data_IF_062929054416
#
_entry.id   IF_062929054416
#
_cell.length_a   1.000
_cell.length_b   1.000
_cell.length_c   1.000
_cell.angle_alpha   90.00
_cell.angle_beta   90.00
_cell.angle_gamma   90.00
#
_symmetry.space_group_name_H-M   'P 1'
#
loop_
_entity.id
_entity.type
_entity.pdbx_description
1 polymer ?
#
# COMPACT_ATOMS: atom_id res chain seq x y z
N UNK A 1 66.06 -62.89 -11.80
CA UNK A 1 66.02 -63.29 -13.05
C UNK A 1 64.90 -62.91 -13.78
N UNK A 2 65.04 -62.08 -15.06
CA UNK A 2 64.95 -61.89 -16.73
C UNK A 2 63.40 -60.66 -15.94
N UNK A 3 63.85 -59.71 -16.51
CA UNK A 3 63.42 -58.17 -17.92
C UNK A 3 62.72 -59.48 -18.56
N UNK A 4 61.42 -58.72 -18.73
CA UNK A 4 60.82 -57.99 -20.17
C UNK A 4 60.31 -56.76 -20.29
N UNK A 5 61.23 -55.96 -20.61
CA UNK A 5 60.64 -54.44 -21.86
C UNK A 5 59.45 -54.74 -22.66
N UNK A 6 58.46 -53.92 -22.65
CA UNK A 6 57.69 -53.58 -23.47
C UNK A 6 56.78 -52.00 -23.73
N UNK A 7 57.84 -51.30 -24.81
CA UNK A 7 57.73 -50.17 -25.22
C UNK A 7 56.05 -50.20 -25.88
N UNK A 8 54.85 -49.92 -25.95
CA UNK A 8 54.39 -49.26 -27.05
C UNK A 8 53.87 -47.96 -26.94
N UNK A 9 54.11 -47.49 -28.20
CA UNK A 9 54.09 -45.78 -28.99
C UNK A 9 53.01 -45.10 -28.29
N UNK A 10 53.33 -44.01 -28.60
CA UNK A 10 52.78 -42.70 -28.87
C UNK A 10 51.99 -43.03 -30.31
N UNK A 11 50.13 -42.60 -29.84
CA UNK A 11 49.23 -42.34 -31.21
C UNK A 11 48.38 -42.14 -30.94
N UNK A 12 48.23 -40.89 -31.29
CA UNK A 12 46.77 -40.13 -31.43
C UNK A 12 45.83 -40.27 -30.55
N UNK A 13 45.41 -38.99 -30.29
CA UNK A 13 43.75 -38.94 -30.34
C UNK A 13 43.86 -37.47 -29.93
N UNK A 14 44.47 -36.27 -30.78
CA UNK A 14 43.82 -34.51 -30.47
C UNK A 14 42.44 -34.73 -31.79
N UNK A 15 41.48 -34.74 -30.86
CA UNK A 15 39.60 -34.32 -31.60
C UNK A 15 39.08 -34.01 -30.89
N UNK A 16 38.30 -33.37 -30.60
CA UNK A 16 37.00 -32.72 -30.15
C UNK A 16 37.06 -32.07 -29.02
N UNK A 17 37.07 -31.14 -28.32
CA UNK A 17 36.77 -30.30 -27.37
C UNK A 17 36.76 -28.41 -28.25
N UNK A 18 35.67 -28.64 -29.21
CA UNK A 18 35.51 -27.36 -29.52
C UNK A 18 33.91 -27.17 -29.82
N UNK A 19 32.82 -27.78 -28.87
CA UNK A 19 31.66 -27.28 -29.16
C UNK A 19 31.30 -27.84 -27.84
N UNK A 20 30.78 -26.68 -27.18
CA UNK A 20 30.28 -26.70 -25.33
C UNK A 20 29.85 -25.13 -24.85
N UNK A 21 30.23 -24.30 -25.90
CA UNK A 21 30.28 -22.57 -24.73
C UNK A 21 29.04 -21.86 -26.09
N UNK A 22 28.79 -22.28 -26.30
CA UNK A 22 27.57 -21.16 -26.85
C UNK A 22 26.36 -21.12 -26.62
N UNK A 23 25.79 -22.02 -25.55
CA UNK A 23 24.23 -22.09 -24.99
C UNK A 23 24.00 -21.21 -23.56
N UNK A 24 24.74 -20.58 -22.76
CA UNK A 24 24.71 -20.23 -21.67
C UNK A 24 24.50 -18.70 -21.61
N UNK A 25 23.91 -17.65 -22.76
CA UNK A 25 24.05 -16.30 -22.75
C UNK A 25 22.56 -15.66 -23.10
N UNK A 26 21.30 -17.07 -23.24
CA UNK A 26 19.88 -16.57 -23.41
C UNK A 26 19.00 -16.28 -22.49
N UNK A 27 19.46 -16.49 -21.51
CA UNK A 27 18.76 -16.61 -20.33
C UNK A 27 18.57 -15.50 -19.31
N UNK A 28 19.04 -14.23 -19.44
CA UNK A 28 19.35 -13.23 -18.87
C UNK A 28 18.35 -11.96 -18.94
N UNK A 29 17.42 -12.36 -19.71
CA UNK A 29 16.29 -11.27 -19.84
C UNK A 29 15.81 -11.27 -18.24
N UNK A 30 16.13 -10.55 -17.32
CA UNK A 30 15.55 -9.71 -16.06
C UNK A 30 14.47 -9.26 -16.68
N UNK A 31 13.49 -9.80 -15.90
CA UNK A 31 12.37 -8.96 -15.66
C UNK A 31 12.64 -7.65 -15.44
N UNK A 32 13.32 -6.62 -15.57
CA UNK A 32 13.57 -5.28 -15.06
C UNK A 32 12.02 -4.80 -14.73
N UNK A 33 11.17 -5.23 -13.60
CA UNK A 33 10.28 -4.41 -12.82
C UNK A 33 10.08 -3.13 -12.89
N UNK A 34 9.87 -2.60 -14.44
CA UNK A 34 9.89 -0.96 -13.88
C UNK A 34 9.52 -0.53 -12.97
N UNK A 35 10.38 0.32 -12.23
CA UNK A 35 9.72 1.27 -10.61
C UNK A 35 8.17 1.64 -10.96
N UNK A 36 7.57 1.63 -10.32
CA UNK A 36 6.38 2.45 -10.02
C UNK A 36 6.45 4.13 -10.29
N UNK A 37 5.95 4.77 -11.31
CA UNK A 37 5.72 5.71 -11.49
C UNK A 37 4.40 7.08 -11.38
N UNK A 38 5.15 7.85 -10.66
CA UNK A 38 3.81 8.31 -10.84
C UNK A 38 3.32 9.67 -11.38
N UNK A 39 4.30 9.86 -12.67
CA UNK A 39 3.67 10.73 -14.10
C UNK A 39 2.90 9.88 -14.79
N UNK A 40 3.07 8.46 -15.25
CA UNK A 40 2.07 7.50 -15.52
C UNK A 40 0.86 7.59 -14.50
N UNK A 41 0.94 7.73 -13.62
CA UNK A 41 -0.16 7.17 -12.23
C UNK A 41 -1.35 8.30 -12.49
N UNK A 42 -0.77 9.67 -12.88
CA UNK A 42 -1.33 10.64 -12.59
C UNK A 42 -2.41 10.76 -13.41
N UNK A 43 -2.10 10.78 -15.09
CA UNK A 43 -2.83 10.34 -16.36
C UNK A 43 -4.19 9.51 -15.64
N UNK A 44 -3.79 7.96 -15.12
CA UNK A 44 -5.12 7.22 -14.90
C UNK A 44 -5.58 7.28 -13.69
N UNK A 45 -5.07 8.55 -12.17
CA UNK A 45 -5.57 9.34 -11.54
C UNK A 45 -6.49 9.96 -11.61
N UNK A 46 -6.64 10.67 -12.56
CA UNK A 46 -7.63 11.88 -12.70
C UNK A 46 -8.67 11.65 -12.69
N UNK A 47 -9.49 10.86 -13.33
CA UNK A 47 -10.81 10.11 -12.87
C UNK A 47 -11.26 10.04 -11.39
N UNK A 48 -10.42 9.67 -10.48
CA UNK A 48 -10.44 9.51 -9.22
C UNK A 48 -10.37 10.73 -8.16
N UNK A 49 -9.51 12.03 -8.79
CA UNK A 49 -10.07 13.04 -8.28
C UNK A 49 -11.16 14.03 -7.95
N UNK A 50 -12.48 13.46 -8.68
CA UNK A 50 -13.96 13.46 -8.78
C UNK A 50 -14.45 13.63 -7.38
N UNK A 51 -13.69 12.34 -6.84
CA UNK A 51 -14.17 11.75 -5.62
C UNK A 51 -13.35 12.76 -4.16
N UNK A 52 -12.00 11.73 -4.74
CA UNK A 52 -11.19 11.92 -3.63
C UNK A 52 -10.31 13.26 -3.53
N UNK A 53 -10.70 13.85 -4.25
CA UNK A 53 -9.84 15.37 -4.14
C UNK A 53 -8.63 15.20 -5.16
N UNK A 54 -8.34 16.61 -5.42
CA UNK A 54 -7.16 17.07 -6.27
C UNK A 54 -6.39 18.04 -5.10
N UNK A 55 -5.05 18.62 -6.38
CA UNK A 55 -4.13 19.66 -5.00
C UNK A 55 -4.98 21.14 -4.62
N UNK A 56 -6.10 21.16 -5.28
CA UNK A 56 -6.97 22.81 -5.66
C UNK A 56 -8.24 22.34 -5.22
N UNK A 57 -8.71 20.83 -4.40
CA UNK A 57 -10.31 20.44 -4.52
C UNK A 57 -10.18 19.42 -3.58
N UNK A 58 -10.31 19.63 -1.94
CA UNK A 58 -11.24 18.86 -1.06
C UNK A 58 -11.65 17.33 -1.27
N UNK A 59 -11.52 16.08 -1.24
CA UNK A 59 -12.17 15.16 -1.35
C UNK A 59 -14.21 15.32 -0.85
N UNK A 60 -14.92 14.98 -1.81
CA UNK A 60 -16.26 15.01 -1.13
C UNK A 60 -16.43 14.02 0.33
N UNK A 61 -17.52 14.75 1.00
CA UNK A 61 -18.10 14.29 1.79
C UNK A 61 -17.87 12.74 1.95
N UNK A 62 -17.35 11.79 3.19
CA UNK A 62 -17.26 10.35 3.35
C UNK A 62 -16.57 9.80 2.52
N UNK A 63 -15.58 10.28 1.36
CA UNK A 63 -14.38 10.20 0.69
C UNK A 63 -12.72 10.21 1.08
N UNK A 64 -12.41 9.11 1.57
CA UNK A 64 -11.10 9.44 2.11
C UNK A 64 -9.86 10.33 1.28
N UNK A 65 -9.18 11.23 1.92
CA UNK A 65 -8.05 12.03 1.14
C UNK A 65 -7.20 10.79 0.92
N UNK A 66 -6.64 10.39 -0.17
CA UNK A 66 -5.57 9.93 -0.77
C UNK A 66 -4.12 10.24 -0.93
N UNK A 67 -4.33 11.41 -1.08
CA UNK A 67 -2.68 12.30 -0.83
C UNK A 67 -1.97 11.93 0.33
N UNK A 68 -0.57 11.80 -0.02
CA UNK A 68 0.26 11.63 0.82
C UNK A 68 0.05 10.21 1.73
N UNK A 69 -1.20 9.59 0.74
CA UNK A 69 -1.33 8.25 1.75
C UNK A 69 -0.24 7.65 1.18
N UNK A 70 0.24 6.12 2.23
CA UNK A 70 1.56 5.30 1.92
C UNK A 70 0.78 3.97 0.78
N UNK A 71 1.72 4.33 -0.10
CA UNK A 71 1.85 3.84 -1.73
C UNK A 71 1.48 2.22 -1.36
N UNK A 72 2.15 1.31 -0.61
CA UNK A 72 2.10 -0.24 -0.56
C UNK A 72 0.54 -0.31 0.62
N UNK A 73 -0.13 0.83 1.24
CA UNK A 73 -1.62 0.75 1.33
C UNK A 73 -2.05 1.12 0.26
N UNK A 74 -2.32 2.04 -0.47
CA UNK A 74 -3.14 2.27 -1.25
C UNK A 74 -3.45 0.76 -2.77
N UNK A 75 -1.81 0.57 -2.83
CA UNK A 75 -1.75 -0.86 -3.60
C UNK A 75 -2.57 -2.12 -3.28
N UNK A 76 -2.65 -2.49 -2.45
CA UNK A 76 -3.34 -3.55 -1.38
C UNK A 76 -4.56 -2.83 -1.19
N UNK A 77 -5.10 -1.73 -1.15
CA UNK A 77 -6.70 -1.16 -1.07
C UNK A 77 -7.36 -1.87 -1.96
N UNK A 78 -6.81 -1.51 -2.94
CA UNK A 78 -7.10 -1.03 -4.30
C UNK A 78 -7.28 -2.92 -5.20
N UNK A 79 -5.79 -3.71 -4.93
CA UNK A 79 -6.11 -4.64 -5.58
C UNK A 79 -7.47 -5.52 -4.27
N UNK A 80 -7.47 -5.43 -3.48
CA UNK A 80 -8.93 -6.12 -2.54
C UNK A 80 -10.29 -5.54 -3.41
N UNK A 81 -10.28 -4.49 -3.43
CA UNK A 81 -11.14 -3.66 -4.08
C UNK A 81 -11.64 -3.98 -5.78
N UNK A 82 -10.64 -4.63 -6.69
CA UNK A 82 -10.61 -5.69 -8.03
C UNK A 82 -11.10 -6.34 -7.51
N UNK A 83 -10.05 -7.40 -6.48
CA UNK A 83 -10.78 -8.61 -6.45
C UNK A 83 -11.63 -9.63 -5.74
N UNK A 84 -12.41 -8.20 -5.55
CA UNK A 84 -14.22 -8.02 -4.83
C UNK A 84 -13.64 -8.79 -3.16
N UNK A 85 -12.55 -8.41 -2.97
CA UNK A 85 -12.03 -9.06 -1.29
C UNK A 85 -12.29 -7.81 -0.57
N UNK A 86 -12.81 -6.68 -0.63
CA UNK A 86 -13.39 -5.77 -0.13
C UNK A 86 -13.85 -4.87 -0.66
N UNK A 87 -15.56 -4.98 -0.29
CA UNK A 87 -16.92 -4.26 -0.86
C UNK A 87 -16.65 -3.00 -0.44
N UNK A 88 -16.66 -1.94 -1.21
CA UNK A 88 -16.62 -0.32 -1.10
C UNK A 88 -18.12 -0.32 -2.37
N UNK A 89 -18.89 -0.38 -1.85
CA UNK A 89 -20.07 -0.07 -3.45
C UNK A 89 -19.56 1.12 -4.25
N UNK A 90 -19.45 2.42 -3.43
CA UNK A 90 -19.03 3.61 -4.08
C UNK A 90 -17.83 3.14 -5.57
N UNK A 91 -16.99 2.33 -4.81
CA UNK A 91 -15.89 1.90 -5.59
C UNK A 91 -16.09 1.02 -6.19
N UNK A 92 -17.31 0.14 -6.55
CA UNK A 92 -17.78 -1.01 -7.71
C UNK A 92 -17.43 -0.53 -9.05
N UNK A 93 -16.81 -1.61 -10.09
CA UNK A 93 -16.07 -1.83 -11.43
C UNK A 93 -15.11 0.00 -11.23
N UNK A 94 -14.95 0.49 -10.61
CA UNK A 94 -13.82 1.84 -11.33
C UNK A 94 -12.31 1.35 -11.38
N UNK A 95 -11.60 0.16 -10.15
CA UNK A 95 -11.00 -0.63 -11.13
C UNK A 95 -10.94 -1.62 -12.01
N UNK A 96 -11.97 -1.47 -12.18
CA UNK A 96 -12.11 -2.91 -13.78
C UNK A 96 -11.39 -2.31 -15.13
N UNK A 97 -10.30 -3.51 -15.69
CA UNK A 97 -9.13 -3.41 -16.65
C UNK A 97 -7.77 -3.02 -15.65
N UNK A 98 -7.82 -2.60 -14.71
CA UNK A 98 -6.28 -1.72 -14.16
C UNK A 98 -5.83 -3.44 -13.89
N UNK A 99 -4.61 -2.90 -14.72
CA UNK A 99 -3.24 -4.32 -13.77
C UNK A 99 -2.44 -4.00 -13.12
N UNK A 100 -1.78 -4.77 -11.84
CA UNK A 100 -0.97 -4.40 -11.42
C UNK A 100 -0.12 -3.45 -11.23
N UNK A 101 -0.09 -2.99 -12.35
CA UNK A 101 1.47 -2.00 -12.39
C UNK A 101 0.44 -0.49 -12.48
N UNK A 102 -0.70 -0.44 -13.14
CA UNK A 102 -1.50 0.36 -12.89
C UNK A 102 -1.73 1.03 -11.19
N UNK A 103 -2.33 0.21 -10.51
CA UNK A 103 -2.21 0.59 -9.38
C UNK A 103 -1.57 0.42 -8.83
N UNK A 104 -0.25 -0.11 -9.33
CA UNK A 104 1.07 0.65 -8.47
C UNK A 104 1.76 2.16 -8.87
N UNK A 105 1.54 2.08 -10.07
CA UNK A 105 1.48 3.82 -10.69
C UNK A 105 0.72 4.85 -10.28
N UNK A 106 -0.65 4.22 -10.03
CA UNK A 106 -1.81 5.22 -9.30
C UNK A 106 -1.39 5.34 -8.05
N UNK A 107 -1.04 4.38 -6.99
CA UNK A 107 -0.65 4.42 -5.59
C UNK A 107 0.44 4.97 -5.54
N UNK A 108 1.56 5.45 -6.38
CA UNK A 108 2.58 6.14 -6.45
C UNK A 108 2.59 7.69 -6.84
N UNK A 109 1.23 7.86 -7.10
CA UNK A 109 1.09 9.37 -8.07
C UNK A 109 0.32 9.87 -6.62
N UNK A 110 -0.56 9.30 -5.56
CA UNK A 110 -0.94 9.67 -4.61
C UNK A 110 -0.20 10.25 -3.37
N UNK A 111 0.78 9.06 -3.47
CA UNK A 111 1.74 8.95 -2.07
C UNK A 111 2.52 10.04 -2.05
N UNK A 112 2.92 10.43 -3.87
CA UNK A 112 3.57 11.54 -3.83
C UNK A 112 3.03 13.69 -3.83
N UNK A 113 1.70 13.16 -3.58
CA UNK A 113 0.77 14.25 -3.16
C UNK A 113 1.29 15.13 -2.31
N UNK A 114 0.96 16.31 -1.52
CA UNK A 114 1.00 17.09 -0.10
C UNK A 114 -0.50 16.51 0.08
N UNK A 115 -0.35 15.76 1.82
CA UNK A 115 -1.86 15.85 2.30
C UNK A 115 -2.55 17.28 3.05
N UNK A 116 -3.64 17.23 2.34
CA UNK A 116 -4.25 18.53 3.16
C UNK A 116 -4.47 18.60 4.30
N UNK A 117 -4.51 19.94 4.67
CA UNK A 117 -4.81 20.02 6.07
C UNK A 117 -6.29 20.06 6.20
N UNK A 118 -6.95 19.53 7.89
CA UNK A 118 -8.26 19.95 7.99
C UNK A 118 -8.68 21.77 8.05
N UNK A 119 -9.61 22.12 7.16
CA UNK A 119 -10.45 22.80 7.67
C UNK A 119 -10.94 23.80 8.53
N UNK A 120 -11.68 22.63 8.77
CA UNK A 120 -12.46 21.91 10.31
C UNK A 120 -12.39 22.82 11.37
N UNK A 121 -13.08 23.72 12.20
CA UNK A 121 -12.70 24.14 13.54
C UNK A 121 -12.07 23.00 14.08
N UNK A 122 -10.81 23.15 15.42
CA UNK A 122 -10.54 22.26 16.01
C UNK A 122 -11.45 22.48 17.51
N UNK A 123 -11.68 21.33 17.91
CA UNK A 123 -12.31 21.46 19.38
C UNK A 123 -11.69 20.79 20.57
N UNK A 124 -11.39 21.61 21.36
CA UNK A 124 -10.22 21.61 22.46
C UNK A 124 -10.76 20.51 23.45
N UNK A 125 -11.75 20.29 23.39
CA UNK A 125 -12.02 19.01 24.11
C UNK A 125 -11.94 17.28 23.81
N UNK A 126 -12.80 17.55 22.63
CA UNK A 126 -12.50 16.04 21.75
C UNK A 126 -11.02 15.85 21.01
N UNK A 127 -10.60 17.31 21.31
CA UNK A 127 -8.70 16.39 20.59
C UNK A 127 -8.09 16.10 21.89
N UNK A 128 -8.44 16.52 23.02
CA UNK A 128 -7.60 16.15 24.17
C UNK A 128 -8.49 14.99 24.81
N UNK A 129 -9.38 14.37 24.54
CA UNK A 129 -10.01 12.81 24.45
C UNK A 129 -9.53 12.18 23.55
N UNK A 130 -9.71 12.56 22.50
CA UNK A 130 -9.26 11.66 21.43
C UNK A 130 -7.39 11.42 21.46
N UNK A 131 -6.84 12.04 21.73
CA UNK A 131 -4.99 12.50 22.25
C UNK A 131 -5.11 11.28 23.25
N UNK A 132 -5.75 11.51 24.63
CA UNK A 132 -5.81 10.34 25.31
C UNK A 132 -6.19 9.31 25.09
N UNK A 133 -6.88 8.39 24.32
CA UNK A 133 -7.07 7.59 23.69
C UNK A 133 -6.74 7.24 22.70
N UNK A 134 -5.67 7.53 21.66
CA UNK A 134 -4.95 7.17 20.96
C UNK A 134 -3.62 6.73 21.34
N UNK A 135 -3.64 7.41 22.42
CA UNK A 135 -2.18 7.25 23.84
C UNK A 135 -2.39 5.57 24.51
N UNK A 136 -3.95 5.61 25.07
CA UNK A 136 -4.29 4.14 26.07
C UNK A 136 -4.24 2.97 24.65
N UNK A 137 -4.83 3.39 23.85
CA UNK A 137 -5.17 2.46 22.77
C UNK A 137 -3.25 2.17 21.82
N UNK A 138 -2.63 2.74 21.97
CA UNK A 138 -1.14 2.95 21.55
C UNK A 138 -1.37 2.64 20.00
N UNK A 139 -1.84 3.48 19.13
CA UNK A 139 -2.35 3.26 18.21
C UNK A 139 -0.93 3.54 17.40
N UNK A 140 -0.25 4.79 17.61
CA UNK A 140 1.20 5.19 17.43
C UNK A 140 2.24 3.88 17.40
N UNK A 141 1.99 2.48 18.06
CA UNK A 141 3.00 1.59 17.83
C UNK A 141 2.63 1.02 16.14
N UNK A 142 1.81 1.54 15.80
CA UNK A 142 1.79 0.79 13.89
C UNK A 142 1.42 1.67 13.35
N UNK A 143 0.78 2.96 13.43
CA UNK A 143 0.53 4.19 12.68
C UNK A 143 1.85 5.09 12.48
N UNK A 144 2.73 4.61 13.59
CA UNK A 144 3.58 5.55 13.92
C UNK A 144 3.39 7.00 14.95
N UNK A 145 4.42 7.77 15.17
CA UNK A 145 4.05 8.49 16.51
C UNK A 145 3.69 9.68 15.89
N UNK A 146 3.38 9.92 14.98
CA UNK A 146 2.99 11.50 14.21
C UNK A 146 1.95 10.54 13.05
N UNK A 147 1.55 9.04 13.09
CA UNK A 147 0.20 9.30 12.51
C UNK A 147 0.74 8.77 10.90
N UNK A 148 1.95 8.88 10.57
CA UNK A 148 1.83 9.01 9.37
C UNK A 148 1.61 7.52 8.48
N UNK A 149 1.92 6.43 8.99
CA UNK A 149 1.96 5.26 8.76
C UNK A 149 2.86 4.75 8.23
N UNK A 150 3.35 3.56 7.92
CA UNK A 150 4.01 3.04 7.44
C UNK A 150 3.30 1.51 6.38
N UNK A 151 4.47 1.43 5.19
CA UNK A 151 4.54 0.24 4.40
C UNK A 151 2.65 -0.01 4.22
N UNK A 152 2.19 -0.84 4.65
CA UNK A 152 0.74 -1.29 4.49
C UNK A 152 -0.33 -0.96 5.25
N UNK A 153 0.63 0.29 6.69
CA UNK A 153 -0.01 0.17 7.97
C UNK A 153 -0.74 1.80 7.90
N UNK A 154 -2.18 2.71 7.59
CA UNK A 154 -1.98 3.39 6.57
C UNK A 154 -1.63 4.93 7.64
N UNK A 155 -1.59 6.12 6.43
CA UNK A 155 -1.76 7.10 7.68
C UNK A 155 -2.59 7.78 7.84
N UNK A 156 -3.20 8.14 9.02
CA UNK A 156 -4.72 8.37 9.57
C UNK A 156 -4.35 9.91 10.00
N UNK A 157 -3.46 10.47 9.90
CA UNK A 157 -3.13 12.25 10.78
C UNK A 157 -3.97 12.94 9.13
N UNK A 158 -4.39 13.55 9.48
CA UNK A 158 -4.83 14.77 8.41
C UNK A 158 -5.97 14.17 7.36
N UNK A 159 -6.27 12.60 8.13
CA UNK A 159 -7.52 12.05 7.00
C UNK A 159 -8.91 12.67 7.57
N UNK A 160 -9.60 12.93 6.62
CA UNK A 160 -11.18 13.37 6.88
C UNK A 160 -11.86 12.77 7.99
N UNK A 161 -12.24 13.89 8.96
CA UNK A 161 -12.68 13.06 10.25
C UNK A 161 -14.13 12.68 9.97
N UNK A 162 -15.44 12.80 8.84
CA UNK A 162 -16.26 12.02 8.62
C UNK A 162 -15.81 10.52 8.16
N UNK A 163 -14.83 9.93 7.55
CA UNK A 163 -14.22 9.11 6.96
C UNK A 163 -13.30 8.14 7.49
N UNK A 164 -12.77 8.68 8.88
CA UNK A 164 -12.77 8.33 9.89
C UNK A 164 -13.38 7.34 10.69
N UNK A 165 -14.32 8.19 11.58
CA UNK A 165 -15.67 8.02 11.99
C UNK A 165 -16.14 6.54 11.37
N UNK A 166 -16.31 6.85 9.78
CA UNK A 166 -17.50 5.65 9.09
C UNK A 166 -16.36 4.82 9.10
N UNK A 167 -15.42 4.61 8.76
CA UNK A 167 -13.74 3.51 8.64
C UNK A 167 -13.79 2.78 10.02
N UNK A 168 -13.61 3.61 11.10
CA UNK A 168 -13.70 3.09 12.70
C UNK A 168 -14.69 2.06 13.18
N UNK A 169 -16.02 2.53 12.90
CA UNK A 169 -17.25 2.10 13.23
C UNK A 169 -17.61 0.76 12.07
N UNK A 170 -17.04 0.83 10.81
CA UNK A 170 -16.46 0.08 10.06
C UNK A 170 -15.64 -1.36 10.79
N UNK A 171 -14.74 -1.19 11.16
CA UNK A 171 -13.71 -1.88 11.76
C UNK A 171 -14.49 -2.34 13.24
N UNK A 172 -14.97 -1.95 14.07
CA UNK A 172 -15.41 -2.27 15.40
C UNK A 172 -16.67 -3.16 14.98
N UNK A 173 -17.50 -3.17 14.19
CA UNK A 173 -18.47 -3.51 13.76
C UNK A 173 -18.39 -4.81 12.65
N UNK A 174 -17.31 -5.52 12.49
CA UNK A 174 -16.86 -6.59 11.09
C UNK A 174 -17.92 -6.46 10.11
N UNK A 175 -17.83 -4.76 9.62
CA UNK A 175 -18.68 -4.66 7.97
C UNK A 175 -16.88 -4.06 7.40
N UNK A 176 -16.01 -3.98 7.82
CA UNK A 176 -14.72 -3.67 7.05
C UNK A 176 -13.38 -5.21 7.52
N UNK A 177 -13.75 -5.57 6.25
CA UNK A 177 -12.85 -6.93 6.39
C UNK A 177 -11.76 -6.52 5.34
N UNK A 178 -10.25 -7.29 5.96
CA UNK A 178 -9.20 -7.28 4.75
C UNK A 178 -8.44 -8.17 5.00
N UNK A 179 -6.66 -7.61 4.17
CA UNK A 179 -5.88 -8.56 4.56
C UNK A 179 -5.64 -8.71 6.33
N UNK A 180 -6.12 -8.20 6.70
CA UNK A 180 -5.70 -7.56 8.41
C UNK A 180 -6.97 -7.67 9.26
N UNK A 181 -7.31 -8.13 10.58
CA UNK A 181 -8.31 -7.75 11.45
C UNK A 181 -7.65 -7.57 12.19
N UNK A 182 -6.38 -6.91 12.43
CA UNK A 182 -6.43 -6.30 13.74
C UNK A 182 -6.82 -4.95 14.57
N UNK A 183 -7.53 -4.17 13.45
CA UNK A 183 -8.03 -3.02 13.55
C UNK A 183 -9.45 -3.27 14.15
N UNK A 184 -10.39 -4.59 13.85
CA UNK A 184 -11.35 -5.06 14.47
C UNK A 184 -10.81 -5.34 16.02
N UNK A 185 -10.28 -5.94 16.00
CA UNK A 185 -9.75 -6.45 17.57
C UNK A 185 -9.71 -4.89 18.46
N UNK A 186 -8.43 -3.88 17.86
CA UNK A 186 -8.53 -3.13 18.94
C UNK A 186 -9.59 -2.03 18.80
N UNK A 187 -10.90 -2.02 17.90
CA UNK A 187 -11.38 -0.82 18.10
C UNK A 187 -13.34 -1.72 18.66
N UNK A 188 -13.34 -2.98 18.92
CA UNK A 188 -14.28 -4.29 19.09
C UNK A 188 -14.99 -3.19 20.39
N UNK A 189 -15.83 -2.97 20.52
CA UNK A 189 -16.86 -2.45 21.45
C UNK A 189 -16.65 -0.95 21.51
N UNK A 190 -15.57 -0.19 21.31
CA UNK A 190 -15.18 0.95 21.02
C UNK A 190 -16.52 2.11 21.36
N UNK A 191 -16.87 3.03 22.18
CA UNK A 191 -18.13 3.79 22.35
C UNK A 191 -17.97 4.91 20.62
N UNK A 192 -19.26 5.29 20.48
CA UNK A 192 -19.07 6.17 19.51
C UNK A 192 -18.61 7.25 19.98
N UNK A 193 -18.90 8.00 21.01
CA UNK A 193 -18.24 9.29 21.05
C UNK A 193 -16.58 9.07 21.34
N UNK A 194 -16.14 7.92 21.70
CA UNK A 194 -14.63 7.42 21.84
C UNK A 194 -14.10 7.29 20.02
N UNK A 195 -15.45 7.05 19.16
CA UNK A 195 -14.17 7.22 17.88
C UNK A 195 -14.56 8.55 17.52
N UNK A 196 -15.48 9.25 17.60
CA UNK A 196 -15.15 10.69 17.07
C UNK A 196 -14.55 11.40 18.03
N UNK A 197 -14.10 11.49 18.87
CA UNK A 197 -13.30 11.72 19.31
C UNK A 197 -11.38 11.43 18.83
N UNK A 198 -11.47 10.26 18.56
CA UNK A 198 -10.19 9.57 18.03
C UNK A 198 -10.23 10.35 16.57
N UNK A 199 -11.56 10.30 15.92
CA UNK A 199 -11.62 10.75 14.40
C UNK A 199 -11.02 12.37 14.73
N UNK A 200 -11.67 12.91 15.57
CA UNK A 200 -11.28 14.56 15.29
C UNK A 200 -9.91 14.89 15.86
N UNK A 201 -9.39 13.96 16.63
CA UNK A 201 -7.87 14.48 16.95
C UNK A 201 -7.30 13.87 15.53
N UNK A 202 -7.34 12.76 14.84
CA UNK A 202 -6.33 12.28 13.94
C UNK A 202 -6.68 13.28 12.90
N UNK A 203 -7.71 13.73 12.67
CA UNK A 203 -7.83 14.60 11.41
C UNK A 203 -6.99 15.87 11.31
N UNK A 204 -6.70 16.61 12.84
CA UNK A 204 -6.09 17.56 13.03
C UNK A 204 -4.39 17.33 13.59
N UNK A 205 -3.68 16.18 13.07
CA UNK A 205 -2.55 16.13 13.43
C UNK A 205 -1.21 16.74 11.89
#
# INVERSE_FOLDING_TARGET
>A
MQSVNATWRTGVIRRAVASGCAIALAAGAVYAQSKADSSRGAAKAAACAACHGAPDRPPLAGMPTLAAQQEQFLVLQMFLMREGLRDVPQMAGTLNGFSDRDLEDVAAYFASQTSPRSEAGRDPKLSASGAGLAKSMACGSCHLGDYSGQRQVPRIANQREDYLVASMKAYRDNKRTGADTSMNGILYKLPDRDIEALAHYLAHQ
#
